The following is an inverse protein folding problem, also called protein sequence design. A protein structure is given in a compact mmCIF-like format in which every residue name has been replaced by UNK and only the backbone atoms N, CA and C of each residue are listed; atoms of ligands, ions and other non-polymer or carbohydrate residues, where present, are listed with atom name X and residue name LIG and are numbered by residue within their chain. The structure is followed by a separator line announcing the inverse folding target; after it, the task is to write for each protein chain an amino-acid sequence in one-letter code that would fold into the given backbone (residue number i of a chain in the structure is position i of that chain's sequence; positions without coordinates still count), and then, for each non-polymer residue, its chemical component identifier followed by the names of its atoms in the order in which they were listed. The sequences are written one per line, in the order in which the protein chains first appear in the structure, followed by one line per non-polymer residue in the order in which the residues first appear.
data_IF_521843286843
#
_entry.id   IF_521843286843
#
_cell.length_a   1.000
_cell.length_b   1.000
_cell.length_c   1.000
_cell.angle_alpha   90.00
_cell.angle_beta   90.00
_cell.angle_gamma   90.00
#
_symmetry.space_group_name_H-M   'P 1'
#
loop_
_entity.id
_entity.type
_entity.pdbx_description
1 polymer ?
#
# COMPACT_ATOMS: atom_id res chain seq x y z
N UNK A 1 -3.97 22.86 -31.42
CA UNK A 1 -4.95 22.00 -31.57
C UNK A 1 -4.63 20.68 -31.77
N UNK A 2 -5.45 19.93 -30.37
CA UNK A 2 -4.65 18.37 -30.13
C UNK A 2 -5.94 18.22 -29.20
N UNK A 3 -7.10 17.76 -29.75
CA UNK A 3 -8.05 17.21 -28.45
C UNK A 3 -7.66 16.02 -28.15
N UNK A 4 -8.07 15.11 -26.68
CA UNK A 4 -7.83 13.82 -26.43
C UNK A 4 -7.92 14.33 -25.19
N UNK A 5 -9.56 13.74 -24.71
CA UNK A 5 -10.22 13.10 -23.65
C UNK A 5 -9.34 11.58 -23.56
N UNK A 6 -8.14 11.79 -22.83
CA UNK A 6 -7.90 10.11 -22.08
C UNK A 6 -9.17 9.89 -21.23
N UNK A 7 -9.84 8.43 -21.34
CA UNK A 7 -11.04 8.20 -20.97
C UNK A 7 -10.36 8.78 -19.02
N UNK A 8 -10.70 9.12 -18.77
CA UNK A 8 -11.00 9.15 -17.50
C UNK A 8 -11.44 7.31 -16.70
N UNK A 9 -10.28 7.14 -16.37
CA UNK A 9 -10.78 5.77 -16.47
C UNK A 9 -11.94 5.77 -14.83
N UNK A 10 -13.22 5.04 -14.95
CA UNK A 10 -13.83 5.06 -14.11
C UNK A 10 -13.09 4.34 -12.41
N UNK A 11 -12.81 4.97 -11.06
CA UNK A 11 -12.65 4.49 -10.38
C UNK A 11 -14.17 3.91 -9.74
N UNK A 12 -13.51 2.36 -9.30
CA UNK A 12 -14.56 1.38 -9.06
C UNK A 12 -14.28 1.01 -7.27
N UNK A 13 -13.26 1.20 -6.65
CA UNK A 13 -13.05 1.48 -5.77
C UNK A 13 -11.94 2.24 -4.95
N UNK A 14 -12.05 2.90 -3.93
CA UNK A 14 -10.23 3.62 -3.42
C UNK A 14 -11.00 3.27 -1.77
N UNK A 15 -9.43 3.52 -1.44
CA UNK A 15 -9.11 3.34 -0.28
C UNK A 15 -8.03 4.19 0.42
N UNK A 16 -8.54 4.87 1.05
CA UNK A 16 -8.32 6.36 1.89
C UNK A 16 -7.76 6.53 3.42
N UNK A 17 -6.95 6.82 3.71
CA UNK A 17 -6.50 7.28 5.11
C UNK A 17 -7.16 8.33 5.58
N UNK A 18 -8.28 8.17 6.75
CA UNK A 18 -8.73 8.96 7.37
C UNK A 18 -8.08 10.19 8.04
N UNK A 19 -8.15 11.58 7.76
CA UNK A 19 -7.11 12.50 8.88
C UNK A 19 -7.18 12.06 9.83
N UNK A 20 -8.26 12.22 10.95
CA UNK A 20 -7.75 11.82 12.54
C UNK A 20 -7.05 10.78 12.63
N UNK A 21 -7.06 9.34 11.88
CA UNK A 21 -6.00 8.12 12.17
C UNK A 21 -4.88 8.74 11.41
N UNK A 22 -4.55 9.78 10.31
CA UNK A 22 -3.26 10.13 9.84
C UNK A 22 -2.51 10.39 11.11
N UNK A 23 -3.22 11.48 11.74
CA UNK A 23 -2.62 12.49 12.53
C UNK A 23 -2.21 11.69 13.70
N UNK A 24 -3.09 10.84 14.12
CA UNK A 24 -2.69 10.09 15.45
C UNK A 24 -1.35 9.23 15.34
N UNK A 25 -1.67 8.31 14.25
CA UNK A 25 -0.20 7.53 13.80
C UNK A 25 1.14 8.32 13.80
N UNK A 26 1.06 9.44 13.22
CA UNK A 26 2.24 10.31 12.61
C UNK A 26 2.36 11.19 13.89
N UNK A 27 1.39 11.86 15.29
CA UNK A 27 1.68 12.47 16.11
C UNK A 27 2.25 11.32 16.98
N UNK A 28 2.35 10.24 17.49
CA UNK A 28 2.88 9.17 17.83
C UNK A 28 4.12 8.87 18.16
N UNK A 29 4.46 8.64 16.44
CA UNK A 29 5.75 8.45 15.95
C UNK A 29 6.89 9.85 16.59
N UNK A 30 5.73 10.98 16.14
CA UNK A 30 6.96 11.90 16.36
C UNK A 30 7.01 11.98 17.75
N UNK A 31 5.87 12.02 18.91
CA UNK A 31 6.71 12.55 20.10
C UNK A 31 7.25 11.10 20.77
N UNK A 32 7.13 9.88 20.23
CA UNK A 32 8.12 8.28 20.69
C UNK A 32 9.49 8.65 20.15
N UNK A 33 9.86 8.99 18.89
CA UNK A 33 11.14 9.98 18.41
C UNK A 33 11.93 11.08 19.26
N UNK A 34 10.40 11.86 19.14
CA UNK A 34 11.45 12.82 20.19
C UNK A 34 11.65 12.49 21.58
N UNK A 35 10.75 12.06 21.95
CA UNK A 35 10.95 11.68 23.74
C UNK A 35 12.39 10.89 24.04
N UNK A 36 12.62 9.81 22.46
CA UNK A 36 13.77 8.60 22.44
C UNK A 36 15.39 10.01 22.63
N UNK A 37 14.92 10.90 21.79
CA UNK A 37 16.09 11.86 21.05
C UNK A 37 16.26 12.69 22.62
N UNK A 38 15.56 12.99 22.90
CA UNK A 38 15.25 13.58 24.49
C UNK A 38 15.96 13.03 25.54
N UNK A 39 15.53 11.41 25.88
CA UNK A 39 16.33 10.86 26.81
C UNK A 39 17.55 10.89 26.37
N UNK A 40 18.07 10.60 25.10
CA UNK A 40 19.73 10.56 24.63
C UNK A 40 20.89 11.57 25.14
N UNK A 41 19.81 12.61 25.18
CA UNK A 41 20.47 14.13 25.51
C UNK A 41 20.49 14.31 26.80
N UNK A 42 19.43 14.29 27.63
CA UNK A 42 19.49 14.45 28.89
C UNK A 42 19.97 13.78 29.66
N UNK A 43 19.62 12.48 29.67
CA UNK A 43 20.87 11.12 30.14
C UNK A 43 21.65 10.67 29.38
N UNK A 44 22.11 11.05 29.57
CA UNK A 44 23.59 10.24 28.02
C UNK A 44 24.15 9.36 28.70
N UNK A 45 23.57 7.95 27.86
CA UNK A 45 24.33 6.53 28.58
C UNK A 45 25.57 6.78 27.58
N UNK A 46 26.40 5.30 28.02
CA UNK A 46 27.82 4.99 26.85
C UNK A 46 27.42 5.95 25.64
N UNK A 47 28.69 6.13 24.60
CA UNK A 47 28.78 7.04 23.29
C UNK A 47 28.10 5.54 22.44
N UNK A 48 28.47 4.45 22.15
CA UNK A 48 27.67 3.42 21.46
C UNK A 48 26.10 3.50 21.64
N UNK A 49 25.45 3.49 23.41
CA UNK A 49 23.78 3.26 23.00
C UNK A 49 23.85 4.87 22.93
N UNK A 50 24.32 5.81 23.24
CA UNK A 50 24.02 7.21 22.78
C UNK A 50 23.18 7.43 21.31
N UNK A 51 24.61 7.20 20.57
CA UNK A 51 24.29 7.17 18.94
C UNK A 51 23.15 6.27 18.54
N UNK A 52 22.93 5.28 18.97
CA UNK A 52 21.98 4.00 19.00
C UNK A 52 20.83 4.67 18.66
N UNK A 53 20.33 5.21 20.17
CA UNK A 53 18.74 5.59 20.53
C UNK A 53 18.92 7.34 20.07
N UNK A 54 20.06 7.99 19.18
CA UNK A 54 20.14 9.03 18.58
C UNK A 54 19.44 8.53 17.10
N UNK A 55 20.15 8.07 16.69
CA UNK A 55 19.67 6.97 15.12
C UNK A 55 18.49 6.54 15.31
N UNK A 56 18.18 5.82 16.04
CA UNK A 56 16.71 5.21 16.29
C UNK A 56 15.26 6.44 16.63
N UNK A 57 15.79 7.37 17.54
CA UNK A 57 14.64 8.55 17.23
C UNK A 57 14.42 9.03 15.63
N UNK A 58 15.65 9.58 15.18
CA UNK A 58 15.87 9.99 13.97
C UNK A 58 15.53 9.42 12.80
N UNK A 59 15.52 7.99 12.86
CA UNK A 59 14.87 6.53 12.43
C UNK A 59 13.28 6.91 12.16
N UNK A 60 12.96 7.02 13.47
CA UNK A 60 11.18 6.95 13.83
C UNK A 60 10.71 8.37 13.70
N UNK A 61 11.35 9.50 13.50
CA UNK A 61 10.86 10.63 12.79
C UNK A 61 10.69 10.90 11.63
N UNK A 62 12.29 9.79 10.61
CA UNK A 62 11.61 9.67 9.20
C UNK A 62 10.60 9.01 9.02
N UNK A 63 10.22 7.89 9.59
CA UNK A 63 8.89 7.11 9.27
C UNK A 63 7.90 7.58 9.50
N UNK A 64 7.86 8.91 10.68
CA UNK A 64 6.52 9.38 10.70
C UNK A 64 5.96 10.81 10.01
N UNK A 65 7.77 10.99 8.99
CA UNK A 65 7.15 11.90 7.68
C UNK A 65 6.80 11.33 6.65
N UNK A 66 7.86 10.08 6.60
CA UNK A 66 7.04 9.54 4.88
C UNK A 66 5.91 8.78 5.72
N UNK A 67 5.29 8.47 6.41
CA UNK A 67 4.10 7.63 6.51
C UNK A 67 3.47 9.07 6.14
N UNK A 68 3.03 10.17 6.89
CA UNK A 68 2.49 11.90 6.85
C UNK A 68 2.38 11.74 5.07
N UNK A 69 3.28 11.49 4.37
CA UNK A 69 3.45 11.91 2.99
C UNK A 69 2.45 10.49 2.09
N UNK A 70 2.69 9.69 2.99
CA UNK A 70 2.02 8.49 2.11
C UNK A 70 0.56 8.18 2.05
N UNK A 71 0.59 8.39 3.14
CA UNK A 71 -1.05 9.12 3.90
C UNK A 71 -2.08 9.99 3.76
N UNK A 72 -1.18 10.57 2.53
CA UNK A 72 -1.54 11.89 2.21
C UNK A 72 -2.34 11.52 0.89
N UNK A 73 -1.80 10.15 0.14
CA UNK A 73 -2.66 9.58 -0.95
C UNK A 73 -3.48 8.67 -0.78
N UNK A 74 -3.56 7.60 -1.80
CA UNK A 74 -5.12 7.32 -1.91
C UNK A 74 -4.34 6.08 -2.47
N UNK A 75 -5.56 5.30 -2.44
CA UNK A 75 -5.29 3.78 -3.60
C UNK A 75 -6.68 3.64 -4.70
N UNK A 76 -6.72 3.64 -5.80
CA UNK A 76 -8.10 3.31 -6.58
C UNK A 76 -7.40 2.33 -7.51
N UNK A 77 -8.88 2.00 -7.49
CA UNK A 77 -8.89 0.55 -8.30
C UNK A 77 -9.78 1.13 -9.49
N UNK A 78 -9.31 0.70 -10.80
CA UNK A 78 -9.89 1.15 -12.03
C UNK A 78 -9.74 -0.42 -12.40
N UNK A 79 -10.41 -0.53 -14.17
CA UNK A 79 -10.85 -1.77 -14.94
C UNK A 79 -9.42 -2.03 -15.17
N UNK A 80 -8.47 -1.19 -15.67
CA UNK A 80 -7.49 -1.61 -15.68
C UNK A 80 -6.19 -1.77 -14.86
N UNK A 81 -5.98 -1.27 -13.63
CA UNK A 81 -4.77 -0.87 -13.04
C UNK A 81 -5.42 -0.34 -11.62
N UNK A 82 -4.40 -1.04 -10.78
CA UNK A 82 -4.73 -0.54 -9.22
C UNK A 82 -3.50 0.74 -9.26
N UNK A 83 -3.59 1.80 -9.08
CA UNK A 83 -2.64 3.15 -8.71
C UNK A 83 -2.86 3.68 -7.53
N UNK A 84 -1.86 4.18 -6.66
CA UNK A 84 -1.86 5.98 -6.19
C UNK A 84 -2.56 6.89 -6.62
N UNK A 85 -3.33 7.74 -6.28
CA UNK A 85 -3.50 8.99 -6.29
C UNK A 85 -2.65 9.99 -6.48
N UNK A 86 -2.02 10.47 -7.54
CA UNK A 86 -1.27 11.11 -8.43
C UNK A 86 -0.12 10.28 -9.42
N UNK A 87 -1.00 9.17 -9.75
CA UNK A 87 -0.68 8.41 -11.22
C UNK A 87 0.74 7.26 -11.14
N UNK A 88 0.57 7.04 -10.02
CA UNK A 88 2.07 5.76 -9.21
C UNK A 88 1.13 4.69 -9.64
N UNK A 89 1.39 4.08 -10.71
CA UNK A 89 0.64 2.68 -10.54
C UNK A 89 0.96 1.52 -10.24
N UNK A 90 0.44 0.69 -9.06
CA UNK A 90 0.86 -0.20 -7.99
C UNK A 90 1.37 -1.44 -8.77
N UNK A 91 -0.25 -1.63 -9.56
CA UNK A 91 0.06 -3.04 -10.66
C UNK A 91 -1.00 -3.01 -11.80
N UNK A 92 -0.95 -3.31 -12.81
CA UNK A 92 -1.91 -3.63 -14.17
C UNK A 92 -2.95 -4.69 -13.42
N UNK A 93 -4.52 -4.83 -13.59
CA UNK A 93 -5.23 -5.95 -13.39
C UNK A 93 -4.92 -6.89 -14.06
N UNK A 94 -4.70 -6.60 -15.59
CA UNK A 94 -3.89 -7.80 -16.24
C UNK A 94 -2.92 -8.72 -15.69
N UNK A 95 -1.75 -7.86 -15.07
CA UNK A 95 -0.54 -8.73 -14.53
C UNK A 95 -0.99 -9.36 -12.90
N UNK A 96 -2.21 -9.24 -12.47
CA UNK A 96 -2.33 -9.85 -11.03
C UNK A 96 -2.62 -11.26 -11.35
N UNK A 97 -2.15 -11.70 -10.91
CA UNK A 97 -1.95 -13.37 -10.88
C UNK A 97 -3.44 -13.98 -9.55
N UNK A 98 -2.66 -13.54 -8.80
CA UNK A 98 -3.51 -13.47 -7.39
C UNK A 98 -3.94 -12.45 -6.02
N UNK A 99 -5.09 -12.65 -5.41
CA UNK A 99 -5.41 -11.65 -4.29
C UNK A 99 -5.71 -12.70 -3.13
N UNK A 100 -4.64 -12.77 -2.22
CA UNK A 100 -5.07 -13.55 -0.85
C UNK A 100 -5.37 -12.61 0.32
N UNK A 101 -6.23 -13.09 1.19
CA UNK A 101 -7.07 -12.69 1.84
C UNK A 101 -7.15 -13.25 3.03
N UNK A 102 -6.65 -14.70 2.91
CA UNK A 102 -6.07 -15.30 4.42
C UNK A 102 -5.58 -15.25 5.25
N UNK A 103 -6.17 -15.68 6.72
CA UNK A 103 -5.92 -15.45 7.69
C UNK A 103 -4.23 -15.50 7.84
N UNK A 104 -3.34 -16.85 7.15
CA UNK A 104 -2.37 -16.95 7.26
C UNK A 104 -1.03 -16.54 5.96
N UNK A 105 -2.13 -15.79 5.42
CA UNK A 105 -1.22 -14.70 4.46
C UNK A 105 -0.12 -13.44 5.42
N UNK A 106 0.80 -13.40 5.38
CA UNK A 106 1.67 -12.17 5.53
C UNK A 106 0.95 -10.63 5.21
N UNK A 107 -0.61 -10.55 5.52
CA UNK A 107 -1.56 -9.26 4.57
C UNK A 107 -0.50 -8.28 6.12
N UNK A 108 -0.54 -6.79 5.38
CA UNK A 108 -0.49 -6.20 6.10
C UNK A 108 -1.81 -6.09 7.11
N UNK A 109 -1.76 -4.80 8.13
CA UNK A 109 -3.13 -4.86 8.80
C UNK A 109 -3.92 -4.52 7.99
N UNK A 110 -5.11 -4.66 8.35
CA UNK A 110 -6.43 -4.48 7.70
C UNK A 110 -6.37 -4.55 6.07
N UNK A 111 -5.43 -5.56 5.69
CA UNK A 111 -5.17 -5.48 4.07
C UNK A 111 -5.19 -6.43 3.59
N UNK A 112 -5.03 -6.69 2.37
CA UNK A 112 -4.79 -7.81 1.61
C UNK A 112 -3.58 -7.62 0.88
N UNK A 113 -2.75 -8.86 0.21
CA UNK A 113 -1.98 -9.31 -0.38
C UNK A 113 -2.22 -9.63 -1.97
N UNK A 114 -1.73 -8.80 -3.07
CA UNK A 114 -1.45 -9.30 -4.49
C UNK A 114 -0.09 -10.37 -4.56
N UNK A 115 0.02 -10.67 -5.48
CA UNK A 115 0.46 -11.85 -6.38
C UNK A 115 0.79 -11.24 -7.91
N UNK A 116 1.77 -10.46 -8.63
CA UNK A 116 1.68 -10.18 -9.82
C UNK A 116 2.56 -11.22 -10.52
N UNK A 117 2.62 -10.98 -11.88
CA UNK A 117 3.39 -12.26 -12.68
C UNK A 117 4.89 -11.66 -12.88
N UNK A 118 5.02 -10.59 -12.58
CA UNK A 118 6.56 -10.22 -12.84
C UNK A 118 7.24 -9.11 -11.81
N UNK A 119 8.51 -9.31 -11.45
CA UNK A 119 8.46 -8.43 -9.98
C UNK A 119 8.33 -7.38 -10.88
N UNK A 120 8.53 -6.07 -9.42
CA UNK A 120 8.38 -4.82 -9.92
C UNK A 120 9.63 -4.17 -8.95
N UNK A 121 9.25 -3.22 -9.06
CA UNK A 121 10.76 -1.85 -8.21
C UNK A 121 10.43 -1.78 -6.72
N UNK A 122 10.85 -2.13 -5.85
CA UNK A 122 10.69 -2.42 -4.54
C UNK A 122 10.15 -0.68 -3.82
N UNK A 123 9.04 -0.37 -3.88
CA UNK A 123 8.48 0.01 -3.35
C UNK A 123 7.66 -0.08 -1.76
N UNK A 124 7.78 1.01 -0.71
CA UNK A 124 7.38 1.69 0.53
C UNK A 124 6.48 2.56 0.80
N UNK A 125 5.28 2.57 1.05
CA UNK A 125 4.31 4.07 1.46
C UNK A 125 3.66 3.55 2.77
N UNK A 126 4.68 4.05 3.75
CA UNK A 126 4.37 2.88 5.01
C UNK A 126 2.92 3.62 5.01
N UNK A 127 2.22 2.66 6.09
CA UNK A 127 0.61 2.57 6.10
C UNK A 127 0.10 2.50 5.34
N UNK A 128 -0.26 2.47 4.23
CA UNK A 128 -0.86 2.36 2.60
C UNK A 128 -0.72 1.02 1.89
N UNK A 129 0.82 1.31 1.63
CA UNK A 129 0.81 -0.11 0.44
C UNK A 129 2.47 -0.57 0.47
N UNK A 130 2.58 -1.47 -0.22
CA UNK A 130 4.22 -1.71 -0.19
C UNK A 130 4.69 -2.83 -1.68
N UNK A 131 5.81 -3.10 -1.97
CA UNK A 131 6.06 -4.03 -3.16
C UNK A 131 7.11 -4.67 -3.06
N UNK A 132 7.76 -5.81 -3.02
CA UNK A 132 8.69 -6.47 -3.16
C UNK A 132 8.99 -8.03 -3.84
N UNK A 133 9.35 -7.33 -5.10
CA UNK A 133 9.51 -8.68 -6.27
C UNK A 133 7.98 -8.34 -6.89
N UNK A 134 7.56 -9.65 -6.62
CA UNK A 134 6.28 -10.23 -6.90
C UNK A 134 5.23 -9.49 -6.18
N UNK A 135 5.36 -9.29 -5.11
CA UNK A 135 4.12 -9.38 -3.86
C UNK A 135 3.91 -7.70 -3.64
N UNK A 136 2.40 -7.56 -3.42
CA UNK A 136 2.21 -6.25 -3.15
C UNK A 136 0.90 -6.25 -1.92
N UNK A 137 1.35 -5.67 -0.72
CA UNK A 137 0.91 -5.43 0.03
C UNK A 137 0.25 -4.38 0.15
N UNK A 138 -1.01 -4.39 0.24
CA UNK A 138 -2.07 -3.38 0.52
C UNK A 138 -2.67 -3.30 1.73
N UNK A 139 -2.92 -2.04 2.45
CA UNK A 139 -2.77 -2.19 3.99
C UNK A 139 -2.17 -1.14 4.78
N UNK A 140 -2.54 -1.41 6.25
CA UNK A 140 -1.86 -0.47 7.53
C UNK A 140 -2.37 -0.01 8.20
N UNK A 141 -2.94 0.99 8.32
CA UNK A 141 -3.80 2.16 8.56
C UNK A 141 -4.81 2.44 8.01
N UNK A 142 -5.24 1.69 6.68
CA UNK A 142 -6.38 2.04 5.99
C UNK A 142 -7.11 1.21 6.49
N UNK A 143 -8.57 1.77 6.70
CA UNK A 143 -10.09 1.12 6.74
C UNK A 143 -9.99 -0.36 6.13
N UNK A 144 -10.20 -0.68 7.18
CA UNK A 144 -10.56 -2.54 7.00
C UNK A 144 -11.99 -2.60 6.04
N UNK A 145 -12.81 -2.05 6.11
CA UNK A 145 -13.81 -2.43 5.34
C UNK A 145 -13.58 -1.49 3.73
N UNK A 146 -12.84 -0.63 3.54
CA UNK A 146 -12.53 -0.70 2.26
C UNK A 146 -11.34 -1.29 1.61
N UNK A 147 -10.13 -1.81 2.27
CA UNK A 147 -9.45 -2.62 1.60
C UNK A 147 -10.03 -3.90 1.41
N UNK A 148 -10.95 -4.61 2.27
CA UNK A 148 -11.77 -5.50 2.27
C UNK A 148 -12.43 -5.97 1.07
N UNK A 149 -13.71 -4.42 0.73
CA UNK A 149 -14.32 -4.22 -0.66
C UNK A 149 -13.56 -4.35 -1.89
N UNK A 150 -12.35 -3.76 -2.19
CA UNK A 150 -11.74 -3.43 -2.72
C UNK A 150 -11.15 -5.05 -3.37
N UNK A 151 -10.62 -5.84 -2.54
CA UNK A 151 -10.17 -7.48 -2.53
C UNK A 151 -10.65 -7.95 -3.20
N UNK A 152 -12.58 -7.78 -2.73
CA UNK A 152 -13.48 -8.66 -3.17
C UNK A 152 -13.82 -8.82 -4.64
N UNK A 153 -14.04 -6.53 -4.64
CA UNK A 153 -14.12 -6.71 -6.24
C UNK A 153 -12.51 -6.59 -7.40
N UNK A 154 -11.53 -7.04 -6.93
CA UNK A 154 -10.31 -7.21 -7.13
C UNK A 154 -10.14 -8.91 -7.57
N UNK A 155 -10.98 -10.00 -6.56
CA UNK A 155 -11.05 -11.01 -6.90
C UNK A 155 -12.10 -11.71 -7.78
N UNK A 156 -13.66 -10.53 -8.03
CA UNK A 156 -14.23 -10.93 -9.18
C UNK A 156 -13.63 -10.69 -10.37
N UNK A 157 -13.14 -9.71 -10.67
CA UNK A 157 -12.29 -9.31 -12.01
C UNK A 157 -11.51 -10.02 -12.47
N UNK A 158 -10.60 -10.90 -11.51
CA UNK A 158 -9.80 -11.74 -11.55
C UNK A 158 -10.76 -13.03 -12.19
N UNK A 159 -11.43 -13.40 -11.50
CA UNK A 159 -12.61 -14.38 -11.79
C UNK A 159 -13.39 -14.57 -12.86
N UNK A 160 -13.59 -13.58 -13.38
CA UNK A 160 -14.41 -13.24 -14.84
C UNK A 160 -13.48 -13.29 -15.56
N UNK A 161 -12.09 -12.68 -15.75
CA UNK A 161 -10.72 -13.00 -17.06
C UNK A 161 -11.05 -14.07 -17.24
N UNK A 162 -10.42 -15.29 -16.04
CA UNK A 162 -10.27 -16.65 -16.19
C UNK A 162 -11.19 -17.17 -17.13
N UNK A 163 -12.57 -16.97 -16.65
CA UNK A 163 -13.62 -17.28 -17.71
C UNK A 163 -13.74 -16.88 -18.98
N UNK A 164 -13.34 -16.02 -18.94
CA UNK A 164 -12.77 -15.21 -20.75
C UNK A 164 -12.22 -15.66 -21.26
N UNK A 165 -11.16 -15.92 -20.53
CA UNK A 165 -9.80 -16.89 -21.20
C UNK A 165 -10.36 -18.48 -21.79
N UNK A 166 -10.66 -18.86 -20.75
CA UNK A 166 -11.57 -20.42 -21.28
C UNK A 166 -12.19 -20.46 -21.88
N UNK A 167 -12.04 -19.85 -23.02
CA UNK A 167 -13.45 -20.00 -23.97
C UNK A 167 -13.67 -20.05 -25.11
N UNK A 168 -11.88 -20.02 -26.37
CA UNK A 168 -11.49 -20.24 -26.53
C UNK A 168 -10.88 -21.50 -27.44
N UNK A 169 -12.04 -22.79 -27.70
CA UNK A 169 -11.79 -23.83 -28.16
C UNK A 169 -12.51 -24.55 -29.48
N UNK A 170 -11.91 -23.34 -30.80
CA UNK A 170 -12.31 -23.93 -31.78
C UNK A 170 -12.39 -25.06 -32.95
N UNK A 171 -12.24 -26.64 -32.01
CA UNK A 171 -11.98 -27.59 -32.62
C UNK A 171 -12.69 -28.73 -31.91
N UNK A 172 -13.32 -28.75 -32.10
CA UNK A 172 -14.55 -29.81 -31.98
C UNK A 172 -15.05 -30.58 -33.11
N UNK A 173 -14.87 -31.26 -34.09
CA UNK A 173 -15.31 -31.35 -35.74
C UNK A 173 -14.27 -33.29 -35.32
#
# INVERSE_FOLDING_TARGET
MANGNEPTQVVLAEVGVSAPRRWLGVAMLTVIGGLVIYVALATPPAPGWQAFLIATGLAALWVAERMRRATGSRIELTMTELRETGGETIALVAEIEAVDRGFFALKPSNGFLLRTRQPGSRRWRPGLWWRMGRRVGVGGVTPARQTKMMSEMLAAMLAERDHSGGDHDPHTT
#
